data_IF_803511017410
#
_entry.id   IF_803511017410
#
_cell.length_a   1.000
_cell.length_b   1.000
_cell.length_c   1.000
_cell.angle_alpha   90.00
_cell.angle_beta   90.00
_cell.angle_gamma   90.00
#
_symmetry.space_group_name_H-M   'P 1'
#
loop_
_entity.id
_entity.type
_entity.pdbx_description
1 polymer ?
#
# COMPACT_ATOMS: atom_id res chain seq x y z
N UNK A 1 75.58 51.98 -13.41
CA UNK A 1 73.99 52.25 -14.25
C UNK A 1 73.71 50.79 -14.59
N UNK A 2 73.00 50.38 -14.29
CA UNK A 2 71.80 49.27 -15.24
C UNK A 2 70.81 49.92 -14.87
N UNK A 3 69.39 49.70 -15.79
CA UNK A 3 67.77 50.15 -15.77
C UNK A 3 67.74 48.84 -16.55
N UNK A 4 66.37 48.10 -15.36
CA UNK A 4 65.51 47.23 -15.90
C UNK A 4 64.89 47.55 -17.07
N UNK A 5 64.26 46.50 -17.80
CA UNK A 5 63.11 46.47 -19.02
C UNK A 5 62.73 44.95 -18.67
N UNK A 6 61.36 45.21 -17.92
CA UNK A 6 60.65 43.82 -17.65
C UNK A 6 59.74 43.46 -18.77
N UNK A 7 59.82 42.39 -19.53
CA UNK A 7 58.86 41.56 -20.70
C UNK A 7 58.27 40.72 -20.19
N UNK A 8 56.79 40.80 -19.47
CA UNK A 8 56.06 39.83 -19.06
C UNK A 8 55.37 39.30 -20.62
N UNK A 9 55.45 37.92 -20.62
CA UNK A 9 54.59 37.17 -21.09
C UNK A 9 53.44 36.78 -20.58
N UNK A 10 52.20 37.06 -21.58
CA UNK A 10 51.27 36.78 -21.27
C UNK A 10 50.79 35.20 -21.81
N UNK A 11 50.98 33.73 -21.17
CA UNK A 11 50.07 32.72 -21.49
C UNK A 11 48.89 32.79 -20.94
N UNK A 12 48.03 33.15 -22.59
CA UNK A 12 46.78 33.12 -22.47
C UNK A 12 46.00 30.76 -22.40
N UNK A 13 46.07 31.03 -21.11
CA UNK A 13 44.99 29.27 -20.64
C UNK A 13 43.53 30.03 -21.42
N UNK A 14 43.35 29.26 -22.02
CA UNK A 14 42.54 28.46 -23.01
C UNK A 14 41.54 27.52 -21.65
N UNK A 15 41.18 28.42 -21.13
CA UNK A 15 40.01 27.39 -19.95
C UNK A 15 38.85 27.04 -20.97
N UNK A 16 38.96 25.76 -20.94
CA UNK A 16 37.54 24.88 -21.41
C UNK A 16 36.52 24.97 -19.69
N UNK A 17 35.95 26.06 -20.05
CA UNK A 17 34.24 25.79 -19.35
C UNK A 17 33.94 24.58 -19.81
N UNK A 18 34.19 23.57 -18.92
CA UNK A 18 33.46 22.03 -18.47
C UNK A 18 32.09 22.84 -17.88
N UNK A 19 30.72 22.97 -18.51
CA UNK A 19 29.65 23.22 -18.05
C UNK A 19 29.41 21.92 -17.11
N UNK A 20 29.57 21.54 -15.62
CA UNK A 20 29.36 21.55 -14.50
C UNK A 20 27.98 22.46 -14.58
N UNK A 21 26.54 21.34 -15.08
CA UNK A 21 25.62 21.12 -14.59
C UNK A 21 25.41 21.44 -13.06
N UNK A 22 25.55 22.05 -12.33
CA UNK A 22 25.29 22.03 -10.52
C UNK A 22 23.80 20.95 -10.97
N UNK A 23 23.77 20.06 -10.78
CA UNK A 23 22.28 19.41 -10.33
C UNK A 23 22.28 19.73 -9.10
N UNK A 24 21.29 21.07 -8.72
CA UNK A 24 20.68 21.20 -8.05
C UNK A 24 19.85 19.63 -7.58
N UNK A 25 20.79 19.04 -6.51
CA UNK A 25 20.21 17.91 -5.91
C UNK A 25 18.81 18.17 -5.32
N UNK A 26 17.29 18.08 -5.82
CA UNK A 26 16.33 18.55 -5.10
C UNK A 26 16.72 17.94 -3.39
N UNK A 27 16.34 18.65 -2.35
CA UNK A 27 16.71 18.53 -0.89
C UNK A 27 15.62 16.76 -0.41
N UNK A 28 16.96 16.27 -0.73
CA UNK A 28 16.60 14.36 -0.13
C UNK A 28 16.09 14.52 0.99
N UNK A 29 14.66 14.36 0.83
CA UNK A 29 14.33 14.11 1.98
C UNK A 29 14.54 13.33 3.03
N UNK A 30 14.73 13.85 4.30
CA UNK A 30 15.43 13.09 5.19
C UNK A 30 14.85 11.97 6.28
N UNK A 31 15.52 11.13 6.94
CA UNK A 31 14.94 9.93 7.29
C UNK A 31 13.89 10.62 8.52
N UNK A 32 13.83 11.79 8.96
CA UNK A 32 12.77 12.76 9.46
C UNK A 32 10.82 12.49 8.78
N UNK A 33 11.45 12.74 7.05
CA UNK A 33 10.38 12.73 6.33
C UNK A 33 9.74 10.82 6.64
N UNK A 34 10.29 9.97 6.40
CA UNK A 34 9.72 8.50 6.51
C UNK A 34 8.99 8.57 8.38
N UNK A 35 9.86 8.45 9.25
CA UNK A 35 9.46 8.45 10.33
C UNK A 35 8.11 9.55 10.70
N UNK A 36 7.74 10.60 9.79
CA UNK A 36 6.81 11.40 9.98
C UNK A 36 5.13 10.82 9.48
N UNK A 37 5.68 9.67 8.54
CA UNK A 37 4.10 9.25 8.36
C UNK A 37 3.20 7.76 9.36
N UNK A 38 3.86 8.08 10.63
CA UNK A 38 3.69 7.56 11.72
C UNK A 38 1.91 7.56 11.63
N UNK A 39 1.29 8.33 11.70
CA UNK A 39 0.27 8.93 11.68
C UNK A 39 -0.81 10.09 10.43
N UNK A 40 -0.26 9.69 9.25
CA UNK A 40 -1.00 10.17 8.42
C UNK A 40 -1.68 9.31 7.83
N UNK A 41 -3.33 9.86 7.26
CA UNK A 41 -4.65 9.45 6.56
C UNK A 41 -4.14 8.81 5.21
N UNK A 42 -4.63 7.58 4.84
CA UNK A 42 -4.24 7.41 3.30
C UNK A 42 -5.47 7.20 2.77
N UNK A 43 -4.96 7.44 1.57
CA UNK A 43 -5.94 7.64 0.59
C UNK A 43 -6.19 6.46 -0.55
N UNK A 44 -6.80 6.36 -1.11
CA UNK A 44 -6.65 5.44 -2.81
C UNK A 44 -7.49 6.09 -4.00
N UNK A 45 -6.54 6.59 -5.02
CA UNK A 45 -6.55 7.02 -6.32
C UNK A 45 -7.20 6.04 -7.63
N UNK A 46 -6.66 4.80 -7.40
CA UNK A 46 -6.58 3.72 -8.10
C UNK A 46 -7.79 3.59 -8.79
N UNK A 47 -7.69 2.44 -9.94
CA UNK A 47 -8.81 2.51 -10.63
C UNK A 47 -9.91 1.31 -10.32
N UNK A 48 -9.70 0.55 -9.19
CA UNK A 48 -10.77 -0.34 -8.76
C UNK A 48 -12.27 0.79 -7.80
N UNK A 49 -12.99 0.27 -8.43
CA UNK A 49 -14.54 0.63 -7.45
C UNK A 49 -14.35 0.33 -6.45
N UNK A 50 -15.69 0.51 -5.06
CA UNK A 50 -16.47 -0.64 -4.66
C UNK A 50 -16.69 -1.55 -5.58
N UNK A 51 -16.71 -2.82 -5.00
CA UNK A 51 -17.39 -3.63 -5.59
C UNK A 51 -18.72 -4.28 -5.13
N UNK A 52 -19.67 -4.66 -5.49
CA UNK A 52 -21.08 -4.53 -5.89
C UNK A 52 -21.02 -6.24 -5.00
N UNK A 53 -22.30 -6.72 -4.33
CA UNK A 53 -21.75 -8.65 -3.21
C UNK A 53 -20.34 -8.84 -3.63
N UNK A 54 -19.81 -8.14 -2.98
CA UNK A 54 -18.50 -8.35 -2.73
C UNK A 54 -18.54 -9.71 -1.68
N UNK A 55 -17.47 -10.51 -2.06
CA UNK A 55 -17.19 -11.72 -1.42
C UNK A 55 -15.47 -11.76 -0.91
N UNK A 56 -14.87 -11.95 0.55
CA UNK A 56 -14.04 -12.10 0.88
C UNK A 56 -13.73 -13.39 1.33
N UNK A 57 -12.67 -13.68 0.68
CA UNK A 57 -12.00 -15.69 1.29
C UNK A 57 -10.08 -14.89 1.70
N UNK A 58 -9.66 -15.88 2.79
CA UNK A 58 -8.63 -15.89 3.62
C UNK A 58 -8.24 -17.00 3.08
N UNK A 59 -7.42 -17.12 2.19
CA UNK A 59 -6.33 -18.80 2.63
C UNK A 59 -5.13 -18.29 3.60
N UNK A 60 -5.39 -19.14 4.55
CA UNK A 60 -4.16 -19.43 5.53
C UNK A 60 -3.23 -20.42 5.07
N UNK A 61 -3.23 -20.98 3.94
CA UNK A 61 -2.38 -22.13 3.67
C UNK A 61 -1.24 -21.39 2.36
N UNK A 62 -2.24 -20.70 1.63
CA UNK A 62 -1.97 -19.92 0.33
C UNK A 62 -1.43 -18.55 1.00
N UNK A 63 -1.70 -17.95 2.56
CA UNK A 63 -1.16 -16.52 3.21
C UNK A 63 -1.87 -15.67 1.42
N UNK A 64 -3.12 -15.58 0.92
CA UNK A 64 -3.86 -14.54 0.40
C UNK A 64 -4.75 -14.09 0.97
N UNK A 65 -5.66 -12.88 0.53
CA UNK A 65 -6.93 -12.83 0.49
C UNK A 65 -7.42 -12.31 -0.93
N UNK A 66 -8.60 -12.81 -1.04
CA UNK A 66 -8.77 -12.98 -2.26
C UNK A 66 -10.54 -11.71 -2.21
N UNK A 67 -10.53 -11.06 -2.89
CA UNK A 67 -12.06 -10.06 -3.10
C UNK A 67 -12.77 -10.23 -4.30
N UNK A 68 -13.89 -10.97 -4.71
CA UNK A 68 -14.52 -11.20 -5.45
C UNK A 68 -15.70 -10.32 -5.61
N UNK A 69 -16.33 -9.97 -6.81
CA UNK A 69 -17.61 -9.08 -6.69
C UNK A 69 -17.65 -8.17 -8.21
N UNK A 70 -18.48 -7.47 -8.20
CA UNK A 70 -18.94 -7.30 -9.42
C UNK A 70 -19.33 -6.05 -9.37
N UNK A 71 -17.85 -5.12 -10.38
CA UNK A 71 -17.56 -3.48 -10.54
C UNK A 71 -19.11 -3.15 -11.27
N UNK A 72 -19.42 -1.85 -10.85
CA UNK A 72 -20.34 -0.82 -11.29
C UNK A 72 -20.10 -1.19 -13.04
N UNK A 73 -21.24 -0.61 -13.55
CA UNK A 73 -21.71 -0.44 -15.07
C UNK A 73 -20.66 0.50 -15.56
N UNK A 74 -20.14 0.28 -17.05
CA UNK A 74 -18.99 1.44 -17.24
C UNK A 74 -17.51 1.30 -16.83
N UNK A 75 -17.08 0.56 -15.81
CA UNK A 75 -15.88 0.31 -15.27
C UNK A 75 -14.74 0.05 -16.03
N UNK A 76 -13.85 0.40 -16.36
CA UNK A 76 -12.87 -0.40 -16.97
C UNK A 76 -11.33 -0.52 -15.89
N UNK A 77 -11.90 -1.58 -15.55
CA UNK A 77 -10.58 -2.41 -14.69
C UNK A 77 -9.13 -2.61 -14.81
N UNK A 78 -9.40 -3.03 -16.65
CA UNK A 78 -7.89 -3.62 -17.68
C UNK A 78 -6.93 -3.08 -17.01
N UNK A 79 -5.51 -4.24 -17.18
CA UNK A 79 -4.66 -4.16 -17.08
C UNK A 79 -3.63 -3.78 -15.55
N UNK A 80 -4.53 -4.07 -14.49
CA UNK A 80 -4.40 -3.97 -13.16
C UNK A 80 -3.41 -5.75 -13.04
N UNK A 81 -2.45 -5.82 -12.52
CA UNK A 81 -1.43 -7.19 -11.94
C UNK A 81 -2.49 -8.29 -11.48
N UNK A 82 -2.60 -7.35 -10.07
CA UNK A 82 -3.40 -8.04 -8.99
C UNK A 82 -5.34 -8.53 -9.47
N UNK A 83 -5.21 -8.19 -10.56
CA UNK A 83 -6.65 -8.29 -11.02
C UNK A 83 -7.03 -9.13 -12.00
N UNK A 84 -8.03 -9.98 -11.75
CA UNK A 84 -8.62 -11.25 -13.40
C UNK A 84 -10.19 -11.01 -12.92
N UNK A 85 -10.53 -10.16 -14.36
CA UNK A 85 -12.17 -9.68 -14.87
C UNK A 85 -12.06 -10.79 -15.68
N UNK A 86 -13.78 -10.95 -15.72
CA UNK A 86 -14.30 -11.65 -16.35
C UNK A 86 -16.03 -11.16 -16.90
N UNK A 87 -16.63 -11.26 -18.01
CA UNK A 87 -17.89 -11.32 -18.56
C UNK A 87 -18.59 -11.77 -18.06
N UNK A 88 -19.96 -11.68 -17.10
CA UNK A 88 -21.05 -12.20 -16.82
C UNK A 88 -22.27 -11.74 -17.26
N UNK A 89 -22.72 -11.99 -18.52
CA UNK A 89 -23.67 -10.98 -19.12
C UNK A 89 -23.32 -9.37 -19.09
N UNK A 90 -24.14 -8.37 -18.69
CA UNK A 90 -23.55 -7.32 -18.94
C UNK A 90 -23.07 -6.70 -17.63
N UNK A 91 -22.82 -7.48 -16.74
CA UNK A 91 -21.70 -7.30 -15.50
C UNK A 91 -20.38 -7.96 -15.91
N UNK A 92 -19.49 -7.40 -15.09
CA UNK A 92 -18.66 -7.49 -14.98
C UNK A 92 -17.69 -7.82 -13.36
N UNK A 93 -17.64 -9.18 -13.72
CA UNK A 93 -17.27 -9.68 -12.12
C UNK A 93 -15.75 -9.72 -12.48
N UNK A 94 -14.72 -9.11 -10.86
CA UNK A 94 -14.01 -8.58 -11.00
C UNK A 94 -13.18 -9.57 -9.48
N UNK A 95 -12.67 -10.29 -9.76
CA UNK A 95 -11.19 -11.01 -8.71
C UNK A 95 -10.25 -10.10 -8.14
N UNK A 96 -10.04 -10.00 -6.78
CA UNK A 96 -8.94 -9.07 -6.80
C UNK A 96 -7.44 -10.16 -5.76
N UNK A 97 -7.09 -10.07 -5.84
CA UNK A 97 -5.99 -11.40 -4.63
C UNK A 97 -4.87 -9.82 -4.47
N UNK A 98 -4.46 -10.16 -2.92
CA UNK A 98 -3.57 -9.34 -2.22
C UNK A 98 -2.48 -10.66 -1.45
N UNK A 99 -1.47 -10.13 -1.36
CA UNK A 99 -0.06 -10.77 -0.32
C UNK A 99 -0.86 -10.83 0.92
N UNK A 100 -1.25 -11.72 2.16
CA UNK A 100 -1.32 -11.11 3.28
C UNK A 100 0.10 -11.96 4.31
N UNK A 101 0.43 -11.54 5.51
CA UNK A 101 0.71 -12.27 6.60
C UNK A 101 -0.04 -12.73 7.48
N UNK A 102 -0.23 -14.10 7.81
CA UNK A 102 -1.04 -14.73 8.64
C UNK A 102 -0.14 -15.44 10.17
N UNK A 103 -0.50 -15.68 11.23
CA UNK A 103 -0.31 -15.98 12.00
C UNK A 103 1.21 -16.94 12.49
N UNK A 104 2.15 -16.13 12.84
CA UNK A 104 3.37 -16.79 13.39
C UNK A 104 3.02 -18.23 14.23
N UNK A 105 4.06 -19.39 14.06
CA UNK A 105 4.29 -20.45 15.08
C UNK A 105 3.99 -19.62 16.53
N UNK A 106 3.27 -20.51 17.56
CA UNK A 106 2.57 -20.15 18.36
C UNK A 106 1.95 -18.68 18.62
N UNK A 107 1.17 -18.62 17.46
CA UNK A 107 -0.16 -17.75 17.19
C UNK A 107 -0.96 -18.19 16.57
N UNK A 108 -2.38 -17.95 17.07
CA UNK A 108 -3.18 -18.40 15.73
C UNK A 108 -4.25 -17.25 15.21
N UNK A 109 -4.65 -17.36 14.17
CA UNK A 109 -5.46 -17.20 12.86
C UNK A 109 -6.65 -17.06 13.40
N UNK A 110 -7.81 -16.58 13.23
CA UNK A 110 -9.30 -17.21 13.08
C UNK A 110 -9.13 -18.54 12.36
N UNK A 111 -9.57 -19.54 13.18
CA UNK A 111 -9.99 -20.87 12.53
C UNK A 111 -10.63 -21.00 11.49
N UNK A 112 -10.77 -22.15 10.50
CA UNK A 112 -11.74 -22.14 9.06
C UNK A 112 -13.22 -21.61 9.67
N UNK A 113 -13.69 -21.25 8.90
CA UNK A 113 -15.00 -20.57 9.02
C UNK A 113 -15.51 -19.09 8.22
N UNK A 114 -16.77 -19.00 8.22
CA UNK A 114 -17.39 -17.35 8.44
C UNK A 114 -17.54 -16.58 9.56
N UNK A 115 -17.15 -15.34 9.01
CA UNK A 115 -16.90 -14.36 10.11
C UNK A 115 -17.78 -13.08 9.77
N UNK A 116 -18.51 -12.28 10.65
CA UNK A 116 -18.90 -11.05 9.82
C UNK A 116 -17.98 -9.95 10.35
N UNK A 117 -18.37 -8.71 9.55
CA UNK A 117 -17.53 -7.99 9.46
C UNK A 117 -17.79 -7.58 10.47
N UNK A 118 -16.78 -6.66 11.33
CA UNK A 118 -17.00 -5.86 12.82
C UNK A 118 -17.29 -4.39 12.71
N UNK A 119 -16.25 -4.19 11.51
CA UNK A 119 -16.56 -2.12 11.25
C UNK A 119 -15.09 -2.62 10.79
N UNK A 120 -15.06 -1.09 9.71
CA UNK A 120 -13.76 -0.55 9.28
C UNK A 120 -13.61 0.71 10.24
N UNK A 121 -11.80 1.06 10.12
CA UNK A 121 -11.26 2.16 10.76
C UNK A 121 -10.71 2.62 9.79
N UNK A 122 -11.10 3.43 9.09
CA UNK A 122 -10.58 3.76 7.73
C UNK A 122 -9.08 4.53 7.92
N UNK A 123 -9.02 5.40 9.33
CA UNK A 123 -8.02 6.33 9.64
C UNK A 123 -7.80 5.75 11.21
N UNK A 124 -6.51 5.03 11.57
CA UNK A 124 -6.05 4.21 12.94
C UNK A 124 -4.63 4.41 12.85
N UNK A 125 -4.52 5.81 13.64
CA UNK A 125 -2.88 6.40 14.08
C UNK A 125 -2.74 5.90 14.80
N UNK A 126 -1.55 5.73 15.05
CA UNK A 126 -0.81 5.23 16.06
C UNK A 126 -0.96 5.29 17.56
N UNK A 127 -1.58 4.92 18.38
CA UNK A 127 -2.15 4.80 19.67
C UNK A 127 -1.88 3.70 20.41
N UNK A 128 -2.42 3.76 21.82
CA UNK A 128 -2.58 2.68 22.55
C UNK A 128 -4.06 1.80 22.09
N UNK A 129 -3.36 0.31 22.87
CA UNK A 129 -4.58 -0.83 21.74
C UNK A 129 -4.38 -1.40 23.48
N UNK A 130 -5.50 -2.48 23.91
CA UNK A 130 -5.57 -3.42 25.17
C UNK A 130 -5.70 -4.34 24.59
N UNK A 131 -4.92 -5.63 24.85
CA UNK A 131 -5.33 -6.89 24.14
C UNK A 131 -5.45 -7.77 25.52
N UNK A 132 -5.46 -9.36 25.55
CA UNK A 132 -6.12 -9.79 27.10
C UNK A 132 -4.63 -10.38 27.21
N UNK A 133 -3.69 -10.40 26.11
CA UNK A 133 -2.38 -11.30 26.44
C UNK A 133 -1.16 -9.91 26.95
N UNK A 134 -1.24 -8.81 26.18
CA UNK A 134 -0.37 -7.86 26.94
C UNK A 134 -0.50 -6.12 27.40
N UNK A 135 -2.16 -6.43 27.78
CA UNK A 135 -3.12 -5.47 28.14
C UNK A 135 -2.95 -4.34 27.87
N UNK A 136 -2.23 -3.21 28.50
CA UNK A 136 -2.58 -1.77 27.53
C UNK A 136 -0.90 -1.66 26.97
N UNK A 137 -0.72 -1.53 25.40
CA UNK A 137 0.83 -1.27 25.48
C UNK A 137 0.52 -0.21 24.00
N UNK A 138 1.54 0.33 23.48
CA UNK A 138 1.36 1.39 22.58
C UNK A 138 1.64 0.37 21.05
N UNK A 139 0.68 0.75 20.05
CA UNK A 139 0.55 -0.17 18.47
C UNK A 139 0.50 0.87 17.93
N UNK A 140 1.97 0.86 16.84
CA UNK A 140 1.66 1.55 15.62
C UNK A 140 1.05 1.22 14.46
N UNK A 141 -0.12 1.32 14.36
CA UNK A 141 -0.66 1.51 13.23
C UNK A 141 -0.80 2.19 11.92
N UNK A 142 0.10 3.35 11.51
CA UNK A 142 0.78 3.82 10.83
C UNK A 142 -0.43 4.51 10.33
N UNK A 143 -1.58 4.66 10.89
CA UNK A 143 -2.63 5.65 9.92
C UNK A 143 -3.63 4.91 9.12
N UNK A 144 -2.66 3.24 8.67
CA UNK A 144 -3.85 2.54 8.02
C UNK A 144 -5.06 2.20 8.13
N UNK A 145 -5.23 1.52 7.30
CA UNK A 145 -7.24 1.05 7.76
C UNK A 145 -6.93 -0.03 8.59
N UNK A 146 -8.10 -0.26 9.21
CA UNK A 146 -7.96 -1.49 9.93
C UNK A 146 -9.80 -2.18 9.95
N UNK A 147 -9.72 -3.38 9.06
CA UNK A 147 -11.03 -3.93 8.93
C UNK A 147 -11.06 -5.15 10.30
N UNK A 148 -11.96 -4.87 11.04
CA UNK A 148 -12.07 -5.98 12.20
C UNK A 148 -13.09 -7.14 11.62
N UNK A 149 -13.02 -8.27 11.55
CA UNK A 149 -14.13 -9.65 11.42
C UNK A 149 -14.11 -10.75 11.77
N UNK A 150 -13.14 -10.45 13.08
CA UNK A 150 -13.76 -11.47 14.29
C UNK A 150 -12.78 -11.55 15.76
N UNK A 151 -13.62 -10.41 16.39
CA UNK A 151 -12.95 -10.35 18.10
C UNK A 151 -12.17 -9.97 18.57
N UNK A 152 -11.63 -9.03 17.03
CA UNK A 152 -9.74 -8.30 17.42
C UNK A 152 -9.30 -8.98 16.49
N UNK A 153 -9.46 -9.81 15.53
CA UNK A 153 -8.63 -10.13 14.02
C UNK A 153 -9.29 -9.43 13.17
N UNK A 154 -8.27 -8.86 12.43
CA UNK A 154 -8.29 -7.67 11.07
C UNK A 154 -7.68 -7.97 9.84
N UNK A 155 -7.92 -7.35 9.01
CA UNK A 155 -7.23 -7.14 8.02
C UNK A 155 -6.51 -5.90 8.39
N UNK A 156 -4.94 -5.33 8.30
CA UNK A 156 -4.49 -4.34 8.85
C UNK A 156 -3.27 -4.12 7.72
N UNK A 157 -2.63 -2.85 7.83
CA UNK A 157 -1.32 -2.39 7.06
C UNK A 157 -0.13 -3.38 8.04
N UNK A 158 0.99 -2.84 7.45
CA UNK A 158 1.87 -2.96 8.21
C UNK A 158 2.31 -2.71 9.74
N UNK A 159 2.65 -3.08 10.26
CA UNK A 159 2.57 -2.35 11.78
C UNK A 159 3.84 -1.85 12.40
N UNK A 160 5.54 -1.85 11.82
CA UNK A 160 6.75 -0.86 11.63
C UNK A 160 7.58 -1.47 10.56
N UNK A 161 8.51 -0.69 10.49
CA UNK A 161 10.41 -1.77 9.43
C UNK A 161 10.66 -2.26 10.95
N UNK A 162 10.31 -1.31 12.00
CA UNK A 162 11.37 -2.49 13.19
C UNK A 162 10.57 -3.90 14.19
N UNK A 163 9.59 -4.05 13.30
CA UNK A 163 8.63 -5.48 13.76
C UNK A 163 9.46 -6.37 12.46
N UNK A 164 9.91 -5.79 11.15
CA UNK A 164 10.31 -6.41 9.78
C UNK A 164 11.90 -6.60 10.22
N UNK A 165 12.59 -5.84 10.80
CA UNK A 165 13.89 -5.97 11.33
C UNK A 165 13.84 -7.63 12.33
N UNK A 166 13.21 -7.40 13.14
CA UNK A 166 13.33 -8.90 14.08
C UNK A 166 12.65 -9.86 13.81
N UNK A 167 11.95 -9.47 13.18
CA UNK A 167 11.12 -11.06 12.50
C UNK A 167 11.96 -11.67 11.41
N UNK A 168 12.55 -11.19 10.44
CA UNK A 168 13.37 -11.39 9.18
C UNK A 168 14.71 -11.41 9.08
N UNK A 169 15.52 -11.17 10.16
CA UNK A 169 16.97 -11.00 9.94
C UNK A 169 17.42 -10.22 8.91
N UNK A 170 16.92 -9.51 8.89
CA UNK A 170 16.91 -7.93 7.92
C UNK A 170 17.84 -6.99 8.12
N UNK A 171 18.12 -6.15 7.72
CA UNK A 171 18.98 -4.70 8.28
C UNK A 171 17.54 -3.98 8.55
N UNK A 172 17.85 -2.93 9.71
CA UNK A 172 17.27 -1.85 10.21
C UNK A 172 16.88 -1.28 8.67
N UNK A 173 16.11 -1.45 7.93
CA UNK A 173 15.58 -0.53 6.62
C UNK A 173 14.02 0.10 6.76
N UNK A 174 14.46 1.56 7.20
CA UNK A 174 12.86 2.17 7.43
C UNK A 174 12.00 2.14 7.01
N UNK A 175 11.71 1.15 6.02
CA UNK A 175 10.60 0.98 4.94
C UNK A 175 9.58 0.37 5.37
N UNK A 176 8.25 0.60 5.19
CA UNK A 176 7.13 -0.62 5.59
C UNK A 176 6.72 -1.33 4.91
N UNK A 177 7.67 -2.25 4.92
CA UNK A 177 6.98 -4.16 3.72
C UNK A 177 6.18 -4.95 4.07
N UNK A 178 5.58 -5.22 3.40
CA UNK A 178 5.07 -7.01 4.06
C UNK A 178 5.55 -7.76 3.50
N UNK A 179 6.35 -8.81 4.49
CA UNK A 179 6.03 -10.57 4.26
C UNK A 179 5.20 -11.44 3.93
N UNK A 180 4.89 -11.85 2.92
CA UNK A 180 3.63 -12.82 3.07
C UNK A 180 4.70 -13.77 3.67
N UNK A 181 3.32 -14.83 4.50
CA UNK A 181 3.75 -15.53 5.38
C UNK A 181 3.37 -15.74 6.85
N UNK A 182 3.60 -16.96 7.75
CA UNK A 182 3.06 -16.40 9.11
C UNK A 182 4.31 -15.59 10.05
N UNK A 183 3.94 -14.68 9.70
CA UNK A 183 4.77 -13.34 10.81
C UNK A 183 4.32 -12.60 11.46
N UNK A 184 2.28 -12.60 11.53
CA UNK A 184 1.93 -11.43 12.58
C UNK A 184 1.61 -12.05 14.07
N UNK A 185 1.01 -11.57 14.76
CA UNK A 185 0.41 -11.91 16.21
C UNK A 185 -0.90 -12.70 15.70
N UNK A 186 -1.47 -12.71 14.85
CA UNK A 186 -2.81 -13.36 14.61
C UNK A 186 -3.75 -12.77 14.26
N UNK A 187 -3.44 -11.09 13.12
CA UNK A 187 -4.32 -10.55 12.16
C UNK A 187 -3.68 -10.48 10.48
N UNK A 188 -4.37 -10.47 9.97
CA UNK A 188 -3.87 -10.41 8.48
C UNK A 188 -3.59 -9.39 8.27
N UNK A 189 -1.96 -8.66 8.34
CA UNK A 189 -1.19 -7.82 7.91
C UNK A 189 -0.94 -7.79 6.60
N UNK A 190 -1.45 -6.68 5.68
CA UNK A 190 -1.15 -6.62 4.16
C UNK A 190 0.12 -5.75 4.02
N UNK A 191 0.31 -5.11 2.86
CA UNK A 191 1.08 -3.68 2.29
C UNK A 191 0.24 -2.41 2.47
N UNK A 192 0.57 -1.34 2.81
CA UNK A 192 0.06 -0.05 3.12
C UNK A 192 -1.34 0.14 1.85
N UNK A 193 -0.31 0.24 1.00
CA UNK A 193 -0.94 -0.04 -0.53
C UNK A 193 -1.99 -1.40 -0.83
N UNK A 194 -2.14 -2.08 -0.31
CA UNK A 194 -2.93 -3.06 -0.37
C UNK A 194 -4.46 -3.39 0.63
N UNK A 195 -3.64 -3.04 2.06
CA UNK A 195 -5.09 -2.53 2.73
C UNK A 195 -5.54 -1.30 2.18
N UNK A 196 -5.44 -0.16 1.96
CA UNK A 196 -6.15 1.29 1.48
C UNK A 196 -7.09 0.68 0.18
N UNK A 197 -6.43 0.25 -1.17
CA UNK A 197 -7.54 -0.14 -2.40
C UNK A 197 -8.25 -1.15 -1.57
N UNK A 198 -8.11 -2.57 -0.79
CA UNK A 198 -8.84 -3.48 -0.43
C UNK A 198 -10.08 -2.63 0.39
N UNK A 199 -9.95 -1.74 1.46
CA UNK A 199 -10.94 -0.46 2.51
C UNK A 199 -11.95 -0.19 1.43
N UNK A 200 -11.55 0.44 0.20
CA UNK A 200 -12.04 0.98 -0.99
C UNK A 200 -12.58 0.41 -1.87
N UNK A 201 -12.63 -1.67 -1.97
CA UNK A 201 -13.45 -2.18 -2.72
C UNK A 201 -14.37 -3.16 -1.85
N UNK A 202 -13.60 -2.90 -0.38
CA UNK A 202 -14.89 -3.50 0.38
C UNK A 202 -16.09 -2.14 0.33
N UNK A 203 -16.13 -0.89 -0.30
CA UNK A 203 -17.26 -0.29 -0.41
C UNK A 203 -17.24 0.74 1.15
N UNK A 204 -15.79 1.02 1.73
CA UNK A 204 -15.71 2.17 2.13
C UNK A 204 -14.80 2.97 1.79
N UNK A 205 -14.91 4.22 1.09
CA UNK A 205 -14.75 5.30 0.39
C UNK A 205 -12.61 5.75 1.40
N UNK A 206 -11.87 5.30 0.21
CA UNK A 206 -10.77 5.65 0.77
C UNK A 206 -10.53 6.99 0.07
N UNK A 207 -11.08 7.85 -0.43
CA UNK A 207 -11.39 9.13 -0.82
C UNK A 207 -11.82 10.14 -0.06
N UNK A 208 -12.23 9.81 1.24
CA UNK A 208 -13.04 10.52 2.33
C UNK A 208 -11.86 11.02 3.33
N UNK A 209 -11.96 12.00 4.08
CA UNK A 209 -11.15 12.11 5.18
C UNK A 209 -12.37 12.06 6.49
N UNK A 210 -11.48 10.67 6.95
CA UNK A 210 -12.34 10.34 8.27
C UNK A 210 -11.27 10.62 9.35
N UNK A 211 -12.42 10.28 10.77
CA UNK A 211 -12.10 10.96 11.93
C UNK A 211 -11.29 9.68 12.27
N UNK A 212 -10.37 9.96 13.02
CA UNK A 212 -9.11 9.26 13.64
C UNK A 212 -10.22 8.20 14.41
N UNK A 213 -10.06 6.70 14.33
CA UNK A 213 -10.05 5.86 15.31
C UNK A 213 -11.98 5.44 15.10
N UNK A 214 -12.55 6.27 14.36
CA UNK A 214 -13.95 5.70 14.35
C UNK A 214 -14.00 4.97 13.67
N UNK A 215 -15.06 3.91 14.18
CA UNK A 215 -15.60 2.45 13.13
C UNK A 215 -16.92 3.16 12.14
N UNK A 216 -16.73 2.49 11.04
CA UNK A 216 -17.94 2.75 10.17
C UNK A 216 -18.55 1.34 9.60
N UNK A 217 -19.60 1.33 9.06
CA UNK A 217 -19.73 0.01 8.63
C UNK A 217 -19.11 -0.67 7.30
N UNK A 218 -18.50 -1.46 6.64
CA UNK A 218 -18.79 -1.72 4.92
C UNK A 218 -19.91 -1.85 4.35
N UNK A 219 -19.69 -1.34 2.99
CA UNK A 219 -20.98 -1.38 2.30
C UNK A 219 -21.13 -3.25 2.20
N UNK A 220 -20.18 -3.75 1.86
CA UNK A 220 -19.97 -5.15 1.00
C UNK A 220 -18.60 -5.85 0.80
N UNK A 221 -18.32 -6.59 1.52
CA UNK A 221 -18.99 -7.86 1.83
C UNK A 221 -19.99 -7.56 3.16
N UNK A 222 -20.70 -8.82 3.74
CA UNK A 222 -20.91 -8.89 5.13
C UNK A 222 -20.35 -9.96 5.70
N UNK A 223 -19.58 -10.55 5.24
CA UNK A 223 -18.82 -11.70 5.56
C UNK A 223 -17.39 -11.81 5.10
N UNK A 224 -16.55 -12.70 5.78
CA UNK A 224 -14.96 -13.18 5.13
C UNK A 224 -15.20 -14.66 5.45
N UNK A 225 -15.18 -15.28 4.47
CA UNK A 225 -14.70 -16.72 4.58
C UNK A 225 -12.86 -16.85 4.97
N UNK A 226 -12.63 -18.04 5.96
CA UNK A 226 -11.55 -18.49 6.52
C UNK A 226 -11.14 -19.73 5.96
N UNK A 227 -10.40 -20.13 5.17
CA UNK A 227 -10.13 -21.32 4.81
C UNK A 227 -8.55 -21.86 5.09
N UNK A 228 -8.61 -23.47 5.98
CA UNK A 228 -7.04 -23.48 6.00
C UNK A 228 -6.28 -23.86 5.00
N UNK A 229 -6.96 -24.40 3.75
CA UNK A 229 -6.05 -24.59 2.29
C UNK A 229 -5.84 -23.53 1.57
N UNK A 230 -5.86 -23.87 0.17
CA UNK A 230 -5.35 -23.02 -1.05
C UNK A 230 -6.87 -22.08 -1.84
N UNK A 231 -6.83 -21.53 -1.79
CA UNK A 231 -8.34 -21.01 -2.48
C UNK A 231 -8.32 -20.83 -4.30
N UNK A 232 -9.26 -21.41 -4.71
CA UNK A 232 -9.61 -21.78 -5.93
C UNK A 232 -10.66 -20.59 -6.74
N UNK A 233 -10.33 -20.43 -7.87
CA UNK A 233 -11.06 -19.83 -9.18
C UNK A 233 -11.34 -20.84 -10.24
N UNK A 234 -12.35 -21.58 -10.29
CA UNK A 234 -12.78 -22.39 -10.92
C UNK A 234 -12.17 -24.04 -10.54
N UNK A 235 -11.22 -24.55 -11.29
CA UNK A 235 -10.51 -26.02 -11.48
C UNK A 235 -8.93 -25.35 -10.57
N UNK A 236 -8.68 -24.20 -10.92
CA UNK A 236 -7.54 -23.54 -10.62
C UNK A 236 -7.16 -23.02 -9.23
N UNK A 237 -6.18 -23.12 -8.26
CA UNK A 237 -5.73 -22.79 -7.13
C UNK A 237 -5.13 -21.07 -7.52
N UNK A 238 -5.71 -20.24 -6.30
CA UNK A 238 -4.65 -18.85 -6.29
C UNK A 238 -3.74 -18.81 -5.93
N UNK A 239 -3.01 -18.01 -6.49
CA UNK A 239 -1.44 -17.37 -6.16
C UNK A 239 -1.18 -15.93 -6.39
N UNK A 240 -0.72 -15.76 -5.80
CA UNK A 240 0.14 -14.36 -6.05
C UNK A 240 1.43 -14.07 -5.97
N UNK A 241 2.27 -13.64 -7.51
CA UNK A 241 3.29 -13.23 -7.68
C UNK A 241 3.97 -11.73 -6.56
N UNK A 242 4.39 -12.27 -5.67
CA UNK A 242 5.28 -11.30 -4.60
C UNK A 242 5.73 -12.43 -3.09
N UNK A 243 6.69 -11.58 -2.89
CA UNK A 243 7.71 -12.03 -1.89
C UNK A 243 7.53 -12.67 -0.96
N UNK A 244 7.81 -14.07 -0.53
CA UNK A 244 7.14 -14.91 0.08
C UNK A 244 8.14 -15.49 1.47
N UNK A 245 8.25 -15.34 2.25
CA UNK A 245 8.55 -16.31 3.38
C UNK A 245 9.05 -17.57 2.80
N UNK A 246 10.63 -17.95 3.48
CA UNK A 246 11.04 -18.97 2.69
C UNK A 246 10.86 -20.54 2.84
N UNK A 247 9.98 -20.81 4.23
CA UNK A 247 9.46 -21.98 4.51
C UNK A 247 7.84 -21.65 3.76
N UNK A 248 7.25 -21.23 3.36
CA UNK A 248 5.78 -20.83 3.10
C UNK A 248 5.42 -21.53 1.64
N UNK A 249 4.86 -23.01 1.62
CA UNK A 249 4.57 -23.32 0.14
C UNK A 249 3.96 -22.96 -0.68
N UNK A 250 5.04 -22.34 -2.19
CA UNK A 250 3.57 -21.83 -3.14
C UNK A 250 3.01 -23.18 -3.56
N UNK A 251 1.92 -23.21 -4.30
CA UNK A 251 1.17 -23.70 -5.30
C UNK A 251 1.48 -24.42 -6.00
N UNK A 252 1.88 -23.66 -6.54
CA UNK A 252 2.86 -23.63 -8.44
C UNK A 252 3.96 -24.63 -8.39
N UNK A 253 4.69 -24.39 -6.47
CA UNK A 253 5.61 -25.79 -6.49
C UNK A 253 5.28 -26.58 -6.06
N UNK A 254 4.00 -26.78 -5.58
CA UNK A 254 3.29 -28.34 -4.72
C UNK A 254 2.67 -29.19 -5.93
N UNK A 255 2.00 -28.32 -6.70
CA UNK A 255 0.85 -28.63 -7.87
C UNK A 255 1.33 -28.64 -9.17
N UNK A 256 2.17 -27.93 -9.28
CA UNK A 256 2.54 -27.26 -10.84
C UNK A 256 1.90 -26.07 -11.73
N UNK A 257 2.75 -25.18 -11.55
CA UNK A 257 2.39 -23.53 -12.98
C UNK A 257 1.23 -23.89 -13.28
N UNK A 258 0.83 -25.17 -14.05
CA UNK A 258 -0.15 -25.37 -14.76
C UNK A 258 -1.79 -25.25 -14.42
N UNK A 259 -1.45 -25.51 -12.58
CA UNK A 259 -2.97 -25.74 -11.89
C UNK A 259 -3.33 -24.41 -11.17
N UNK A 260 -2.60 -23.39 -11.45
CA UNK A 260 -2.63 -22.30 -11.00
C UNK A 260 -3.13 -21.01 -11.31
N UNK A 261 -3.99 -20.22 -10.79
CA UNK A 261 -3.83 -19.24 -11.63
C UNK A 261 -3.38 -17.88 -11.12
N UNK A 262 -2.09 -17.80 -11.53
CA UNK A 262 -1.38 -16.43 -11.00
C UNK A 262 -2.10 -15.13 -11.17
N UNK A 263 -1.86 -14.43 -10.18
CA UNK A 263 -2.30 -12.80 -9.75
C UNK A 263 -0.98 -12.49 -9.52
N UNK A 264 -0.85 -10.98 -10.52
CA UNK A 264 0.31 -10.51 -9.93
C UNK A 264 0.10 -9.39 -8.67
N UNK A 265 0.97 -9.07 -8.03
CA UNK A 265 1.10 -7.50 -7.51
C UNK A 265 1.89 -6.54 -7.55
N UNK A 266 1.51 -5.09 -6.49
CA UNK A 266 2.17 -3.87 -7.19
C UNK A 266 2.48 -3.36 -5.79
N UNK A 267 3.60 -2.50 -6.00
CA UNK A 267 3.72 -1.89 -4.66
C UNK A 267 3.64 -0.36 -5.01
N UNK A 268 2.95 0.66 -3.92
CA UNK A 268 2.86 1.89 -4.15
C UNK A 268 4.73 2.62 -3.87
N UNK A 269 4.63 3.78 -4.51
CA UNK A 269 5.64 4.43 -4.18
C UNK A 269 5.36 6.12 -4.31
N UNK A 270 5.62 6.52 -3.17
CA UNK A 270 5.16 7.80 -3.03
C UNK A 270 6.42 9.08 -4.24
N UNK A 271 7.67 8.49 -3.45
CA UNK A 271 8.35 9.19 -4.93
C UNK A 271 8.58 9.12 -6.05
N UNK A 272 8.88 9.48 -6.93
CA UNK A 272 8.95 9.62 -7.76
C UNK A 272 10.16 8.05 -8.75
N UNK A 273 10.98 7.87 -7.68
CA UNK A 273 11.76 7.64 -7.65
C UNK A 273 12.31 6.34 -6.99
N UNK A 274 10.86 5.73 -6.28
CA UNK A 274 11.23 4.61 -5.25
C UNK A 274 12.41 4.99 -4.35
N UNK A 275 12.96 5.69 -3.75
CA UNK A 275 13.95 5.44 -3.12
C UNK A 275 12.83 5.08 -1.75
N UNK A 276 11.72 5.20 -1.42
CA UNK A 276 10.80 4.99 -0.27
C UNK A 276 10.55 3.54 -0.06
N UNK A 277 10.92 2.98 -1.54
CA UNK A 277 11.11 1.27 -1.45
C UNK A 277 11.81 0.57 -0.67
N UNK A 278 12.28 -0.74 -0.24
CA UNK A 278 13.31 -1.66 -0.01
C UNK A 278 14.17 -1.27 -0.91
N UNK A 279 15.38 -0.84 -0.15
CA UNK A 279 16.23 -1.12 -1.30
C UNK A 279 16.90 -2.32 -1.41
N UNK A 280 16.86 -3.39 -2.70
CA UNK A 280 17.70 -4.71 -2.68
C UNK A 280 16.76 -5.66 -2.92
N UNK A 281 15.48 -5.71 -2.78
CA UNK A 281 14.79 -6.63 -2.12
C UNK A 281 14.16 -7.62 -3.36
N UNK A 282 15.35 -8.62 -3.67
CA UNK A 282 15.21 -9.55 -4.68
C UNK A 282 14.89 -11.15 -3.70
N UNK A 283 13.60 -11.59 -3.24
CA UNK A 283 13.08 -12.36 -3.56
C UNK A 283 12.68 -13.00 -4.47
N UNK A 284 12.75 -14.99 -4.32
CA UNK A 284 11.68 -15.50 -5.18
C UNK A 284 10.62 -15.16 -5.32
N UNK A 285 10.02 -14.60 -6.79
CA UNK A 285 8.83 -14.45 -6.85
C UNK A 285 7.57 -15.77 -6.98
N UNK A 286 6.25 -15.40 -6.82
CA UNK A 286 5.21 -16.59 -7.62
C UNK A 286 5.45 -17.57 -8.79
N UNK A 287 7.16 -16.99 -9.28
CA UNK A 287 7.40 -18.41 -10.12
C UNK A 287 8.73 -18.76 -9.89
N UNK A 288 9.32 -20.02 -9.86
CA UNK A 288 10.81 -20.34 -9.28
C UNK A 288 11.55 -19.78 -10.45
N UNK A 289 12.67 -19.11 -9.41
CA UNK A 289 13.71 -18.61 -10.74
C UNK A 289 13.47 -17.30 -10.98
N UNK A 290 12.01 -16.66 -10.87
CA UNK A 290 11.95 -15.61 -11.30
C UNK A 290 11.87 -14.53 -9.84
N UNK A 291 12.70 -13.65 -9.63
CA UNK A 291 12.94 -13.21 -8.86
C UNK A 291 12.04 -11.54 -9.00
N UNK A 292 11.03 -11.36 -8.07
CA UNK A 292 10.44 -10.10 -7.62
C UNK A 292 10.92 -9.15 -7.18
N UNK A 293 11.32 -7.87 -8.34
CA UNK A 293 11.88 -6.80 -8.17
C UNK A 293 10.74 -5.69 -7.82
N UNK A 294 10.60 -5.28 -7.05
CA UNK A 294 10.78 -4.06 -6.64
C UNK A 294 9.94 -2.80 -7.29
N UNK A 295 11.02 -2.35 -7.91
CA UNK A 295 10.97 -1.09 -8.66
C UNK A 295 10.37 -1.26 -10.05
N UNK A 296 10.60 -2.70 -10.39
CA UNK A 296 9.57 -3.13 -11.81
C UNK A 296 8.18 -3.11 -11.77
N UNK A 297 7.11 -3.20 -10.30
CA UNK A 297 6.13 -3.45 -9.63
C UNK A 297 5.53 -1.81 -9.11
N UNK A 298 6.60 -0.89 -8.97
CA UNK A 298 6.27 0.29 -8.22
C UNK A 298 4.99 1.07 -9.05
N UNK A 299 4.52 1.42 -8.48
CA UNK A 299 2.94 2.05 -8.92
C UNK A 299 3.37 3.75 -8.17
N UNK A 300 3.09 4.84 -8.95
CA UNK A 300 2.74 6.52 -8.12
C UNK A 300 1.37 6.70 -8.64
N UNK A 301 0.85 7.15 -7.48
CA UNK A 301 -0.49 7.67 -7.46
C UNK A 301 -1.76 7.33 -7.65
N UNK A 302 -1.24 5.96 -7.46
CA UNK A 302 -2.47 4.72 -6.98
C UNK A 302 -2.90 5.21 -5.65
N UNK A 303 -1.83 5.34 -4.55
CA UNK A 303 -2.06 5.80 -3.03
C UNK A 303 -1.61 6.87 -2.91
N UNK A 304 -1.78 7.58 -1.65
CA UNK A 304 -0.96 8.35 -1.44
C UNK A 304 -1.26 9.14 0.37
N UNK A 305 -0.65 9.19 1.22
CA UNK A 305 -0.71 9.63 2.43
C UNK A 305 -0.75 11.44 2.61
N UNK A 306 -1.69 12.17 3.25
CA UNK A 306 -1.43 13.59 4.38
C UNK A 306 -1.60 13.13 5.61
N UNK A 307 -0.85 14.25 5.71
CA UNK A 307 -0.07 14.66 7.43
C UNK A 307 -1.48 15.35 8.11
N UNK A 308 -1.54 14.78 9.27
CA UNK A 308 -2.96 14.74 10.37
C UNK A 308 -2.97 16.21 10.43
N UNK A 309 -2.05 16.90 10.60
CA UNK A 309 -2.06 18.62 10.39
C UNK A 309 -3.04 19.21 9.42
N UNK A 310 -3.18 18.84 7.79
CA UNK A 310 -3.50 18.97 7.13
C UNK A 310 -5.25 18.98 6.89
N UNK A 311 -5.38 17.51 7.46
CA UNK A 311 -6.78 16.58 7.58
C UNK A 311 -8.12 17.53 7.71
N UNK A 312 -8.25 18.57 8.64
CA UNK A 312 -9.05 19.97 9.30
C UNK A 312 -9.28 20.57 7.15
N UNK A 313 -8.05 20.99 7.27
CA UNK A 313 -7.86 21.87 5.70
C UNK A 313 -8.62 21.37 4.54
N UNK A 314 -7.89 19.97 4.52
CA UNK A 314 -8.42 18.86 3.26
C UNK A 314 -9.90 18.56 2.93
N UNK A 315 -10.53 17.97 4.60
CA UNK A 315 -11.79 17.64 5.06
C UNK A 315 -12.96 18.92 4.29
N UNK A 316 -12.34 19.78 4.42
CA UNK A 316 -13.09 21.01 4.55
C UNK A 316 -12.59 21.42 3.12
N UNK A 317 -12.48 21.03 2.19
CA UNK A 317 -11.79 21.16 0.77
C UNK A 317 -12.91 20.23 0.15
N UNK A 318 -12.59 18.70 0.20
CA UNK A 318 -13.58 17.75 -0.32
C UNK A 318 -14.88 17.76 -0.08
N UNK A 319 -15.55 18.49 1.10
CA UNK A 319 -16.74 19.05 1.46
C UNK A 319 -17.46 20.14 0.71
N UNK A 320 -16.66 21.25 0.28
CA UNK A 320 -17.19 22.43 -0.54
C UNK A 320 -17.26 21.88 -1.90
N UNK A 321 -15.92 21.15 -2.49
CA UNK A 321 -15.83 21.23 -3.32
C UNK A 321 -16.02 19.83 -4.42
N UNK A 322 -16.54 19.08 -3.93
CA UNK A 322 -16.86 17.36 -4.22
C UNK A 322 -17.68 16.49 -3.72
N UNK A 323 -18.65 17.11 -2.81
CA UNK A 323 -19.56 16.39 -1.89
C UNK A 323 -18.65 15.28 -1.32
N UNK A 324 -17.72 15.46 -0.23
CA UNK A 324 -17.11 15.06 0.80
C UNK A 324 -16.57 13.84 0.33
N UNK A 325 -15.96 13.90 -0.74
CA UNK A 325 -14.88 12.85 -1.24
C UNK A 325 -13.95 14.10 -1.78
N UNK A 326 -12.46 12.93 -2.08
CA UNK A 326 -11.13 13.91 -2.67
C UNK A 326 -11.50 13.38 -4.33
N UNK A 327 -11.39 14.45 -4.86
CA UNK A 327 -11.31 14.16 -6.56
C UNK A 327 -10.51 13.21 -7.12
N UNK A 328 -10.70 12.81 -8.70
CA UNK A 328 -9.95 11.61 -8.88
C UNK A 328 -8.47 12.10 -9.10
N UNK A 329 -7.18 11.80 -9.24
CA UNK A 329 -6.26 12.12 -9.24
C UNK A 329 -5.60 13.31 -8.55
N UNK A 330 -6.17 13.67 -7.09
CA UNK A 330 -5.76 13.81 -5.99
C UNK A 330 -4.23 13.44 -5.31
N UNK A 331 -4.18 11.77 -5.50
CA UNK A 331 -2.63 11.24 -5.22
C UNK A 331 -1.57 11.93 -6.19
N UNK A 332 -1.73 12.00 -7.38
CA UNK A 332 -0.92 12.53 -8.62
C UNK A 332 -0.56 14.12 -8.15
N UNK A 333 -1.60 15.28 -7.16
CA UNK A 333 -1.51 16.46 -7.29
C UNK A 333 -1.23 16.93 -5.75
N UNK A 334 -1.32 15.56 -4.78
CA UNK A 334 -1.06 15.62 -3.51
C UNK A 334 -0.66 16.98 -2.90
N UNK A 335 0.64 17.14 -3.53
CA UNK A 335 1.78 18.24 -2.84
C UNK A 335 1.37 19.47 -3.45
N UNK A 336 1.01 19.26 -4.50
CA UNK A 336 0.25 21.10 -4.92
C UNK A 336 -1.04 21.33 -3.84
N UNK A 337 -1.92 19.97 -3.98
CA UNK A 337 -3.02 20.78 -3.12
C UNK A 337 -2.69 21.06 -1.66
N UNK A 338 -2.09 20.29 -0.47
CA UNK A 338 -1.79 20.24 0.44
C UNK A 338 -1.06 22.13 0.74
N UNK A 339 0.01 22.64 -0.52
CA UNK A 339 0.58 23.28 -0.07
C UNK A 339 -0.50 24.77 -0.51
N UNK A 340 -1.05 24.43 -1.43
CA UNK A 340 -2.20 25.32 -1.39
C UNK A 340 -3.68 25.42 -0.43
N UNK A 341 -3.37 24.85 0.18
CA UNK A 341 -4.07 24.73 1.04
C UNK A 341 -3.51 25.49 2.68
N UNK A 342 -2.49 25.02 2.56
CA UNK A 342 -1.39 25.50 3.75
C UNK A 342 -1.69 27.24 3.52
N UNK A 343 -1.05 27.66 2.17
CA UNK A 343 -1.02 29.14 1.87
C UNK A 343 -2.92 30.21 1.78
N UNK A 344 -3.39 29.17 1.89
CA UNK A 344 -4.98 29.88 1.82
C UNK A 344 -4.85 30.02 0.27
N UNK A 345 -4.60 29.49 -0.67
CA UNK A 345 -5.01 29.36 -1.96
C UNK A 345 -6.31 28.54 -2.38
N UNK A 346 -6.94 29.12 -3.37
CA UNK A 346 -7.57 27.54 -4.05
C UNK A 346 -7.01 27.06 -4.98
N UNK A 347 -7.06 25.55 -4.22
CA UNK A 347 -6.55 24.48 -5.12
C UNK A 347 -6.96 23.92 -6.04
N UNK A 348 -8.68 24.30 -6.22
CA UNK A 348 -8.96 23.74 -7.53
C UNK A 348 -8.54 24.29 -8.78
N UNK A 349 -8.12 25.56 -8.87
CA UNK A 349 -7.80 26.46 -9.52
C UNK A 349 -6.52 26.21 -9.42
N UNK A 350 -5.35 26.20 -8.72
CA UNK A 350 -4.15 26.38 -8.62
C UNK A 350 -3.81 24.96 -8.58
N UNK A 351 -4.36 23.45 -8.58
CA UNK A 351 -3.96 22.41 -8.97
C UNK A 351 -4.46 21.98 -10.48
N UNK A 352 -5.30 22.68 -11.02
CA UNK A 352 -5.93 22.11 -11.98
C UNK A 352 -7.19 21.21 -12.16
N UNK A 353 -7.79 20.85 -10.53
CA UNK A 353 -8.68 19.73 -10.42
C UNK A 353 -10.29 20.16 -10.32
#
# INVERSE_FOLDING_TARGET
>A
MPRIALSVVVLASTLVAGCSAGREEAPGETEDALRRRVDAEWFYDGALPALSEASVVVSLKGHTVRVSGFAPGGTNVANLPHVKSTREGDRLHVDVVYPIATARPGKSNSPPGEYNFQGVRPYRPDGTAVTRDEGEHWVPWGGYPFVAYNGGIAFHGPITANDAAQTLDVPEDDVWYLQRGPVSGGCNRMAAEHIVEFTHVIGVSMRKVYVANKTYAANTPTKVTVIDDYDTIGDKLVDVDYPTWTGAVRPSLEHGSENVTMFGSWVATETPNGTDLPPSMKWEGGVRGKYYVFSEHAKTGLVCSVDKIDLPALKSFAAQKFGGELPKGFCQKRDCVVSALRSGANAKSACGL
#
